data_IF_602200847044
#
_entry.id   IF_602200847044
#
_cell.length_a   1.000
_cell.length_b   1.000
_cell.length_c   1.000
_cell.angle_alpha   90.00
_cell.angle_beta   90.00
_cell.angle_gamma   90.00
#
_symmetry.space_group_name_H-M   'P 1'
#
loop_
_entity.id
_entity.type
_entity.pdbx_description
1 polymer ?
#
# COMPACT_ATOMS: atom_id res chain seq x y z
N UNK A 1 -3.27 5.31 -9.24
CA UNK A 1 -2.34 4.47 -9.57
C UNK A 1 -3.30 3.11 -10.26
N UNK A 2 -2.82 2.54 -11.46
CA UNK A 2 -3.58 1.43 -12.41
C UNK A 2 -3.75 0.33 -11.06
N UNK A 3 -4.87 -0.21 -10.86
CA UNK A 3 -5.11 -1.35 -9.95
C UNK A 3 -4.45 -2.83 -10.30
N UNK A 4 -4.20 -2.97 -11.53
CA UNK A 4 -3.52 -4.07 -11.87
C UNK A 4 -2.13 -4.26 -11.44
N UNK A 5 -1.25 -2.77 -11.19
CA UNK A 5 0.18 -2.98 -10.83
C UNK A 5 0.03 -2.98 -9.20
N UNK A 6 -1.14 -2.33 -8.36
CA UNK A 6 -0.95 -2.71 -6.70
C UNK A 6 -1.40 -3.71 -6.40
N UNK A 7 -2.17 -4.84 -7.11
CA UNK A 7 -2.56 -5.88 -7.45
C UNK A 7 -1.71 -7.02 -6.88
N UNK A 8 0.30 -6.71 -7.69
CA UNK A 8 0.71 -7.59 -7.79
C UNK A 8 1.43 -7.04 -6.28
N UNK A 9 1.15 -6.17 -5.39
CA UNK A 9 1.73 -6.21 -3.98
C UNK A 9 1.13 -6.83 -3.04
N UNK A 10 -0.28 -7.43 -3.39
CA UNK A 10 -0.72 -8.00 -2.34
C UNK A 10 -0.29 -8.95 -1.72
N UNK A 11 -0.50 -8.70 -0.31
CA UNK A 11 0.62 -10.10 0.52
C UNK A 11 1.85 -10.02 0.94
N UNK A 12 2.41 -8.44 0.38
CA UNK A 12 3.40 -8.14 0.72
C UNK A 12 3.67 -7.04 1.45
N UNK A 13 4.66 -7.08 2.43
CA UNK A 13 4.97 -6.10 3.14
C UNK A 13 5.41 -4.70 2.02
N UNK A 14 5.44 -3.74 2.54
CA UNK A 14 5.16 -2.62 1.86
C UNK A 14 4.86 -0.86 2.22
N UNK A 15 5.93 -0.67 1.74
CA UNK A 15 5.28 1.18 2.44
C UNK A 15 4.56 1.94 1.47
N UNK A 16 3.60 2.93 1.87
CA UNK A 16 3.33 3.37 1.25
C UNK A 16 2.88 4.78 1.71
N UNK A 17 3.41 6.02 0.54
CA UNK A 17 3.63 7.27 0.49
C UNK A 17 1.90 7.28 -0.19
N UNK A 18 1.61 8.74 0.46
CA UNK A 18 0.49 9.34 0.13
C UNK A 18 0.44 11.32 -0.09
N UNK A 19 0.22 11.22 -1.03
CA UNK A 19 -0.05 12.81 -2.07
C UNK A 19 0.02 13.74 -0.53
N UNK A 20 -1.23 13.54 0.31
CA UNK A 20 -0.93 14.16 1.30
C UNK A 20 -0.33 14.01 2.86
N UNK A 21 0.38 13.48 2.55
CA UNK A 21 1.96 13.19 4.06
C UNK A 21 3.24 13.31 3.61
N UNK A 22 3.70 13.54 4.40
CA UNK A 22 5.16 13.67 4.37
C UNK A 22 5.84 12.09 4.45
N UNK A 23 5.33 11.24 5.54
CA UNK A 23 6.11 9.92 5.73
C UNK A 23 5.26 9.19 5.16
N UNK A 24 6.04 7.87 4.67
CA UNK A 24 5.52 6.74 4.70
C UNK A 24 4.69 6.06 5.63
N UNK A 25 4.00 4.99 5.26
CA UNK A 25 3.31 3.73 6.20
C UNK A 25 3.48 2.55 5.81
N UNK A 26 4.13 2.06 6.82
CA UNK A 26 4.17 0.53 6.66
C UNK A 26 3.76 -0.39 7.13
N UNK A 27 3.22 -1.49 5.68
CA UNK A 27 1.87 -2.63 6.41
C UNK A 27 2.18 -3.64 5.00
N UNK A 28 0.99 -4.08 5.16
CA UNK A 28 0.42 -5.29 4.33
C UNK A 28 -0.60 -4.60 3.47
N UNK A 29 -0.26 -5.08 1.87
CA UNK A 29 -1.47 -4.42 1.20
C UNK A 29 -2.33 -6.84 1.65
N UNK A 30 -3.74 -6.07 2.04
CA UNK A 30 -4.56 -7.49 1.98
C UNK A 30 -4.86 -7.48 0.72
N UNK A 31 -5.92 -6.23 -0.01
CA UNK A 31 -6.66 -6.60 -0.69
C UNK A 31 -6.22 -5.52 -2.18
N UNK A 32 -6.92 -5.15 -2.98
CA UNK A 32 -7.22 -3.81 -3.93
C UNK A 32 -8.65 -4.48 -4.84
N UNK A 33 -9.65 -3.60 -4.44
CA UNK A 33 -10.60 -3.43 -5.74
C UNK A 33 -11.13 -2.21 -5.63
N UNK A 34 -11.49 -2.11 -7.06
CA UNK A 34 -11.72 -0.76 -7.49
C UNK A 34 -10.28 0.15 -7.48
N UNK A 35 -10.58 0.73 -6.75
CA UNK A 35 -9.51 2.19 -6.51
C UNK A 35 -9.42 2.14 -4.59
N UNK A 36 -9.83 0.98 -4.12
CA UNK A 36 -9.25 0.79 -3.05
C UNK A 36 -8.49 -0.10 -2.60
N UNK A 37 -7.41 0.30 -1.84
CA UNK A 37 -6.63 -0.66 -0.96
C UNK A 37 -6.62 -0.73 0.24
N UNK A 38 -7.11 -2.05 0.97
CA UNK A 38 -6.91 -2.50 1.67
C UNK A 38 -6.06 -2.66 2.66
N UNK A 39 -5.30 -1.91 3.40
CA UNK A 39 -4.23 -1.97 4.27
C UNK A 39 -3.75 -2.76 5.30
N UNK A 40 -3.27 -3.05 5.89
CA UNK A 40 -3.04 -3.76 7.09
C UNK A 40 -1.60 -2.69 7.88
N UNK A 41 -1.92 -2.15 8.51
CA UNK A 41 -1.17 -1.78 9.36
C UNK A 41 -0.82 -2.21 11.00
N UNK A 42 0.02 -1.77 11.72
CA UNK A 42 0.63 -2.68 13.01
C UNK A 42 -0.85 -3.15 13.46
N UNK A 43 -1.61 -2.41 14.20
CA UNK A 43 -3.09 -2.61 14.52
C UNK A 43 -3.68 -2.49 14.20
N UNK A 44 -3.75 -1.98 12.83
CA UNK A 44 -5.14 -1.61 12.35
C UNK A 44 -5.43 -1.68 11.11
N UNK A 45 -6.34 -1.91 10.26
CA UNK A 45 -6.97 -2.23 8.92
C UNK A 45 -7.66 -0.99 8.43
N UNK A 46 -6.93 -0.07 7.24
CA UNK A 46 -7.62 0.63 6.73
C UNK A 46 -7.69 0.58 5.53
N UNK A 47 -8.79 1.70 4.87
CA UNK A 47 -8.94 1.38 3.10
C UNK A 47 -8.44 2.99 2.99
N UNK A 48 -7.60 2.50 2.01
CA UNK A 48 -6.52 3.82 1.17
C UNK A 48 -7.28 4.17 -0.21
N UNK A 49 -7.39 5.39 -0.99
CA UNK A 49 -8.10 5.62 -1.71
C UNK A 49 -6.76 5.42 -2.65
N UNK A 50 -6.77 4.93 -3.36
CA UNK A 50 -5.49 4.71 -4.71
C UNK A 50 -5.51 6.16 -4.80
N UNK A 51 -5.93 6.80 -5.85
CA UNK A 51 -5.75 7.83 -5.69
C UNK A 51 -4.90 9.41 -5.39
N UNK A 52 -4.75 8.46 -3.67
CA UNK A 52 -4.02 9.91 -2.91
C UNK A 52 -2.79 8.76 -2.70
N UNK A 53 -2.16 7.62 -3.78
CA UNK A 53 -0.94 6.91 -3.36
C UNK A 53 0.05 7.96 -4.16
N UNK A 54 0.76 8.28 -3.44
CA UNK A 54 2.04 8.74 -4.41
C UNK A 54 2.97 7.78 -5.14
N UNK A 55 3.12 6.88 -3.94
CA UNK A 55 4.03 5.19 -5.09
C UNK A 55 3.75 4.40 -3.43
N UNK A 56 4.69 3.48 -4.08
CA UNK A 56 4.21 2.39 -2.96
C UNK A 56 5.73 1.47 -3.70
N UNK A 57 6.49 0.91 -2.11
CA UNK A 57 8.13 0.23 -2.68
C UNK A 57 7.94 -0.75 -1.61
N UNK A 58 8.46 -2.16 -1.84
CA UNK A 58 8.92 -2.93 -1.71
C UNK A 58 10.54 -3.53 -1.06
N UNK A 59 10.52 -3.25 0.14
CA UNK A 59 12.43 -3.51 0.26
C UNK A 59 12.51 -4.79 0.34
N UNK A 60 13.11 -4.95 -0.79
CA UNK A 60 13.47 -6.89 -0.93
C UNK A 60 14.31 -7.30 0.67
N UNK A 61 14.04 -8.15 0.60
CA UNK A 61 14.71 -9.23 1.74
C UNK A 61 16.51 -9.20 1.57
N UNK A 62 17.00 -9.05 2.64
CA UNK A 62 18.31 -9.46 2.73
C UNK A 62 19.02 -10.66 3.02
N UNK A 63 19.58 -11.52 2.15
CA UNK A 63 19.76 -12.67 2.72
C UNK A 63 21.42 -13.03 3.31
#
# INVERSE_FOLDING_TARGET
>A
MPQELMKEFIGKVCTIILFNETFGIQGKIIAVEENWIKFEEKNKIRLINGDMVRDISITPEKH
#
